data_IF_416986277337
#
_entry.id   IF_416986277337
#
_cell.length_a   1.000
_cell.length_b   1.000
_cell.length_c   1.000
_cell.angle_alpha   90.00
_cell.angle_beta   90.00
_cell.angle_gamma   90.00
#
_symmetry.space_group_name_H-M   'P 1'
#
loop_
_entity.id
_entity.type
_entity.pdbx_description
1 polymer ?
#
# COMPACT_ATOMS: atom_id res chain seq x y z
N UNK A 1 -0.27 -9.29 -21.35
CA UNK A 1 -0.79 -9.29 -22.90
C UNK A 1 -1.70 -10.13 -23.25
N UNK A 2 -1.85 -11.86 -22.68
CA UNK A 2 -2.30 -12.47 -23.40
C UNK A 2 -4.00 -11.96 -22.77
N UNK A 3 -4.09 -11.76 -21.87
CA UNK A 3 -5.04 -11.10 -21.41
C UNK A 3 -6.06 -9.92 -22.12
N UNK A 4 -5.23 -9.01 -22.83
CA UNK A 4 -5.46 -8.31 -23.33
C UNK A 4 -5.96 -8.56 -24.79
N UNK A 5 -5.05 -9.19 -25.34
CA UNK A 5 -5.14 -9.74 -26.25
C UNK A 5 -6.70 -11.26 -27.00
N UNK A 6 -7.18 -11.60 -25.37
CA UNK A 6 -8.51 -12.44 -25.28
C UNK A 6 -9.89 -11.31 -25.55
N UNK A 7 -9.14 -9.96 -24.65
CA UNK A 7 -9.86 -9.06 -24.38
C UNK A 7 -10.45 -8.68 -25.68
N UNK A 8 -9.64 -8.13 -26.33
CA UNK A 8 -9.58 -8.04 -27.97
C UNK A 8 -9.98 -8.24 -28.84
N UNK A 9 -9.80 -9.78 -28.59
CA UNK A 9 -10.89 -10.79 -29.62
C UNK A 9 -11.79 -11.17 -29.26
N UNK A 10 -12.35 -11.16 -28.19
CA UNK A 10 -13.73 -11.13 -27.51
C UNK A 10 -14.89 -9.71 -27.50
N UNK A 11 -14.22 -8.93 -27.66
CA UNK A 11 -15.09 -7.82 -27.78
C UNK A 11 -15.00 -7.46 -29.44
N UNK A 12 -14.35 -7.57 -29.86
CA UNK A 12 -14.00 -7.54 -31.65
C UNK A 12 -13.31 -5.74 -31.67
N UNK A 13 -12.31 -5.44 -31.01
CA UNK A 13 -12.15 -4.44 -30.67
C UNK A 13 -10.31 -4.23 -30.65
N UNK A 14 -9.76 -3.21 -31.63
CA UNK A 14 -8.07 -3.26 -31.58
C UNK A 14 -7.39 -3.79 -29.69
N UNK A 15 -6.68 -4.04 -30.10
CA UNK A 15 -5.70 -3.74 -28.85
C UNK A 15 -5.24 -2.86 -28.17
N UNK A 16 -4.80 -1.80 -28.72
CA UNK A 16 -4.53 -0.36 -28.59
C UNK A 16 -5.79 0.14 -27.95
N UNK A 17 -6.65 -0.33 -28.37
CA UNK A 17 -8.33 0.08 -27.32
C UNK A 17 -8.80 -0.25 -26.00
N UNK A 18 -8.03 -1.73 -26.09
CA UNK A 18 -7.90 -2.22 -24.54
C UNK A 18 -6.78 -1.61 -24.16
N UNK A 19 -5.81 -1.20 -24.09
CA UNK A 19 -4.86 -0.83 -23.72
C UNK A 19 -4.68 0.63 -22.80
N UNK A 20 -5.67 1.42 -24.03
CA UNK A 20 -6.54 2.42 -23.71
C UNK A 20 -7.09 2.46 -21.99
N UNK A 21 -7.70 1.35 -22.17
CA UNK A 21 -8.81 1.62 -21.09
C UNK A 21 -8.11 0.89 -19.73
N UNK A 22 -6.93 0.07 -20.29
CA UNK A 22 -6.79 -1.16 -19.51
C UNK A 22 -5.12 0.10 -18.27
N UNK A 23 -5.03 0.51 -18.62
CA UNK A 23 -3.56 1.51 -18.57
C UNK A 23 -4.50 3.02 -17.67
N UNK A 24 -3.77 3.32 -16.34
CA UNK A 24 -3.75 4.22 -16.08
C UNK A 24 -3.38 6.06 -16.78
N UNK A 25 -4.29 7.07 -16.79
CA UNK A 25 -3.96 7.93 -17.85
C UNK A 25 -2.64 8.31 -17.66
N UNK A 26 -1.96 8.43 -16.56
CA UNK A 26 -0.47 8.96 -16.95
C UNK A 26 0.67 7.93 -17.09
N UNK A 27 0.69 6.34 -18.07
CA UNK A 27 0.69 5.70 -18.21
C UNK A 27 0.31 5.30 -19.89
N UNK A 28 -0.22 6.46 -20.52
CA UNK A 28 -1.21 6.25 -21.89
C UNK A 28 0.17 7.15 -22.63
N UNK A 29 0.64 6.69 -23.91
CA UNK A 29 0.92 7.60 -24.46
C UNK A 29 0.68 8.61 -24.84
N UNK A 30 1.12 9.65 -24.72
CA UNK A 30 1.06 11.16 -25.15
C UNK A 30 0.31 11.06 -27.13
N UNK A 31 -0.42 10.93 -27.14
CA UNK A 31 -0.43 10.73 -28.95
C UNK A 31 -0.12 12.36 -29.61
N UNK A 32 0.99 12.35 -30.24
CA UNK A 32 1.15 13.33 -30.84
C UNK A 32 2.89 12.80 -31.72
N UNK A 33 3.06 12.09 -32.67
CA UNK A 33 4.82 12.36 -32.89
C UNK A 33 4.96 10.74 -32.73
N UNK A 34 5.97 10.80 -33.32
CA UNK A 34 7.18 9.66 -33.39
C UNK A 34 7.86 9.51 -32.00
N UNK A 35 7.80 10.48 -31.01
CA UNK A 35 8.72 10.46 -30.09
C UNK A 35 8.52 9.53 -28.94
N UNK A 36 9.67 8.95 -28.56
CA UNK A 36 9.73 7.85 -27.58
C UNK A 36 8.63 8.30 -26.61
N UNK A 37 8.23 6.34 -26.11
CA UNK A 37 7.35 6.00 -24.69
C UNK A 37 7.75 7.22 -23.68
N UNK A 38 7.16 8.38 -23.52
CA UNK A 38 7.64 9.13 -21.75
C UNK A 38 6.86 8.18 -21.16
N UNK A 39 7.71 7.15 -20.75
CA UNK A 39 7.66 6.43 -19.33
C UNK A 39 8.27 7.21 -18.04
N UNK A 40 8.63 8.09 -18.76
CA UNK A 40 9.72 8.68 -17.92
C UNK A 40 8.76 9.81 -16.70
N UNK A 41 7.27 10.28 -17.37
CA UNK A 41 6.71 11.21 -16.76
C UNK A 41 6.16 10.92 -15.40
N UNK A 42 6.17 9.33 -15.27
CA UNK A 42 5.72 9.07 -13.69
C UNK A 42 7.09 9.15 -12.51
N UNK A 43 6.88 10.07 -12.09
CA UNK A 43 8.35 10.30 -11.12
C UNK A 43 7.61 9.49 -10.27
N UNK A 44 7.97 8.42 -9.29
CA UNK A 44 7.34 8.17 -8.04
C UNK A 44 7.93 9.14 -6.92
N UNK A 45 7.05 8.62 -5.83
CA UNK A 45 7.14 9.62 -4.88
C UNK A 45 8.32 9.67 -4.24
N UNK A 46 9.12 10.80 -4.02
CA UNK A 46 10.32 10.89 -3.12
C UNK A 46 9.45 11.20 -1.78
N UNK A 47 10.19 10.89 -1.12
CA UNK A 47 10.02 10.99 0.42
C UNK A 47 11.66 11.18 1.28
N UNK A 48 11.35 12.43 1.97
CA UNK A 48 12.66 12.21 3.02
C UNK A 48 12.61 11.47 4.18
N UNK A 49 14.05 10.72 4.43
CA UNK A 49 14.16 10.04 5.54
C UNK A 49 15.01 10.68 6.84
N UNK A 50 14.91 10.73 7.88
CA UNK A 50 15.85 11.14 9.16
C UNK A 50 16.43 10.16 9.30
N UNK A 51 17.98 10.14 9.62
CA UNK A 51 18.36 9.59 11.04
C UNK A 51 19.07 9.70 12.16
N UNK A 52 19.47 9.49 12.81
CA UNK A 52 20.46 9.76 13.56
C UNK A 52 21.91 9.77 13.06
N UNK A 53 22.52 10.50 13.06
CA UNK A 53 23.76 10.51 12.86
C UNK A 53 25.03 10.92 13.75
N UNK A 54 26.58 10.92 13.46
CA UNK A 54 27.90 11.07 14.16
C UNK A 54 27.36 10.58 15.67
N UNK A 55 28.08 11.64 16.45
CA UNK A 55 28.09 11.22 17.89
C UNK A 55 26.60 11.05 18.40
N UNK A 56 24.95 11.58 17.66
CA UNK A 56 24.10 11.23 18.31
C UNK A 56 23.41 9.94 17.84
N UNK A 57 24.58 8.93 17.77
CA UNK A 57 23.58 7.46 17.59
C UNK A 57 24.76 7.00 18.50
N UNK A 58 25.29 7.24 19.65
CA UNK A 58 24.97 6.95 20.83
C UNK A 58 24.74 7.72 22.18
N UNK A 59 23.69 6.80 23.31
CA UNK A 59 23.21 7.98 24.23
C UNK A 59 24.53 8.34 24.58
N UNK A 60 25.38 8.28 25.15
CA UNK A 60 26.56 9.47 25.75
C UNK A 60 26.51 10.66 24.52
N UNK A 61 26.49 10.28 23.39
CA UNK A 61 26.86 11.58 22.64
C UNK A 61 25.73 12.00 22.60
N UNK A 62 24.34 11.59 22.33
CA UNK A 62 23.14 12.36 22.31
C UNK A 62 22.59 13.13 23.71
N UNK A 63 22.97 12.88 24.68
CA UNK A 63 22.97 13.12 25.80
C UNK A 63 24.15 14.51 25.80
N UNK A 64 25.13 14.34 25.47
CA UNK A 64 26.02 15.48 25.29
C UNK A 64 25.68 16.84 24.48
N UNK A 65 25.50 16.18 22.90
CA UNK A 65 24.68 17.26 22.09
C UNK A 65 23.66 17.65 23.23
N UNK A 66 22.46 17.37 23.31
CA UNK A 66 21.28 17.97 24.04
C UNK A 66 21.87 18.75 24.95
N UNK A 67 22.83 18.69 26.13
CA UNK A 67 23.21 19.24 26.93
C UNK A 67 24.06 20.85 25.87
N UNK A 68 24.96 20.32 24.95
CA UNK A 68 25.36 21.27 24.13
C UNK A 68 24.26 22.63 23.92
N UNK A 69 23.31 22.21 23.11
CA UNK A 69 21.96 23.25 22.74
C UNK A 69 21.87 23.78 24.19
N UNK A 70 21.43 23.70 25.33
CA UNK A 70 21.12 24.10 25.93
C UNK A 70 19.45 24.53 25.86
N UNK A 71 18.92 25.74 26.28
CA UNK A 71 17.89 26.61 26.58
C UNK A 71 17.87 27.19 24.85
N UNK A 72 18.98 27.91 24.43
CA UNK A 72 18.99 28.65 23.14
C UNK A 72 18.62 27.79 21.61
N UNK A 73 18.20 26.47 21.82
CA UNK A 73 17.67 25.86 20.32
C UNK A 73 16.80 24.88 20.79
N UNK A 74 15.81 25.47 21.48
CA UNK A 74 14.34 24.25 22.16
C UNK A 74 13.86 23.66 20.56
N UNK A 75 13.78 24.42 19.43
CA UNK A 75 13.15 23.18 18.32
C UNK A 75 14.01 22.25 17.71
N UNK A 76 15.48 22.57 17.99
CA UNK A 76 16.13 21.40 17.24
C UNK A 76 16.45 20.53 18.39
N UNK A 77 16.79 20.79 19.52
CA UNK A 77 16.45 19.75 21.08
C UNK A 77 15.09 18.63 21.27
N UNK A 78 14.34 18.91 20.74
CA UNK A 78 12.19 18.66 20.44
C UNK A 78 13.01 17.85 19.38
N UNK A 79 13.09 18.36 18.37
CA UNK A 79 13.47 17.60 17.09
C UNK A 79 13.95 16.16 17.23
N UNK A 80 15.51 16.34 17.64
CA UNK A 80 16.71 15.41 18.19
C UNK A 80 16.07 14.10 19.43
N UNK A 81 15.11 14.76 20.61
CA UNK A 81 14.90 13.81 21.04
C UNK A 81 13.29 13.09 20.67
N UNK A 82 12.80 13.82 19.86
CA UNK A 82 11.68 13.19 18.94
C UNK A 82 12.42 11.82 18.08
N UNK A 83 12.97 12.02 17.40
CA UNK A 83 13.82 11.36 16.55
C UNK A 83 14.17 10.12 17.43
N UNK A 84 15.31 10.68 18.51
CA UNK A 84 15.75 9.35 19.47
C UNK A 84 14.63 8.55 20.28
N UNK A 85 13.44 8.93 20.35
CA UNK A 85 12.36 8.27 20.74
C UNK A 85 11.43 7.31 19.72
N UNK A 86 10.96 7.34 18.41
CA UNK A 86 11.23 7.08 17.41
C UNK A 86 11.87 5.75 16.89
N UNK A 87 13.59 6.18 16.83
CA UNK A 87 14.60 5.21 16.42
C UNK A 87 15.60 5.32 16.79
N UNK A 88 15.28 4.37 18.65
CA UNK A 88 17.02 4.96 19.34
C UNK A 88 17.94 3.46 18.96
N UNK A 89 17.38 2.77 18.38
CA UNK A 89 18.62 1.99 17.01
C UNK A 89 19.56 2.79 16.00
N UNK A 90 18.85 4.18 15.94
CA UNK A 90 19.30 4.72 14.34
C UNK A 90 18.72 4.71 13.34
N UNK A 91 17.67 3.74 13.19
CA UNK A 91 17.27 3.87 12.02
C UNK A 91 16.59 4.97 11.53
N UNK A 92 16.06 5.03 10.20
CA UNK A 92 15.54 5.99 9.40
C UNK A 92 14.43 6.02 9.57
N UNK A 93 13.77 7.04 9.88
CA UNK A 93 12.24 7.49 10.36
C UNK A 93 11.73 8.52 8.71
N UNK A 94 10.81 8.42 8.64
CA UNK A 94 10.16 9.22 7.42
C UNK A 94 9.91 10.60 8.00
N UNK A 95 10.12 11.38 7.24
CA UNK A 95 10.21 12.70 7.48
C UNK A 95 8.61 12.97 7.91
N UNK A 96 7.50 12.63 7.43
CA UNK A 96 6.02 12.93 7.71
C UNK A 96 5.32 12.29 8.89
N UNK A 97 6.53 11.47 9.79
CA UNK A 97 6.31 11.27 10.79
C UNK A 97 7.12 12.26 12.13
N UNK A 98 7.85 12.96 11.67
CA UNK A 98 8.27 13.95 12.23
C UNK A 98 7.28 15.02 12.64
N UNK A 99 6.99 15.74 13.94
CA UNK A 99 6.46 16.83 14.22
C UNK A 99 7.42 18.02 13.99
N UNK A 100 8.99 17.78 14.22
CA UNK A 100 10.08 19.03 13.96
C UNK A 100 9.70 19.49 12.98
N UNK A 101 9.92 20.70 12.80
CA UNK A 101 9.76 22.10 11.24
C UNK A 101 11.17 21.22 10.63
N UNK A 102 11.15 21.98 9.45
CA UNK A 102 12.29 21.69 7.85
C UNK A 102 13.51 22.18 8.48
N UNK A 103 13.50 23.88 9.16
CA UNK A 103 14.45 24.63 9.60
C UNK A 103 15.59 23.38 10.73
N UNK A 104 14.58 23.00 11.93
CA UNK A 104 15.26 22.79 12.46
C UNK A 104 15.86 21.11 12.25
N UNK A 105 15.44 20.14 11.37
CA UNK A 105 16.06 19.14 11.07
C UNK A 105 17.27 19.67 9.83
N UNK A 106 16.81 20.57 9.16
CA UNK A 106 18.36 20.92 8.09
C UNK A 106 19.41 21.60 9.35
N UNK A 107 19.38 22.46 10.51
CA UNK A 107 19.87 22.79 11.24
C UNK A 107 21.26 21.57 12.21
N UNK A 108 20.28 20.56 12.70
CA UNK A 108 20.74 19.57 12.91
C UNK A 108 21.97 18.77 12.24
N UNK A 109 20.90 18.82 10.58
CA UNK A 109 21.84 17.35 9.51
C UNK A 109 23.34 18.64 9.42
N UNK A 110 23.46 20.05 9.33
CA UNK A 110 24.57 20.46 9.41
C UNK A 110 25.26 21.09 10.61
N UNK A 111 24.90 20.50 11.22
CA UNK A 111 25.87 20.12 12.91
C UNK A 111 26.10 18.80 12.88
N UNK A 112 25.99 18.34 12.07
CA UNK A 112 26.25 16.51 11.82
C UNK A 112 25.71 15.70 12.68
N UNK A 113 24.98 15.92 13.71
CA UNK A 113 23.54 14.83 14.00
C UNK A 113 22.73 14.16 13.78
N UNK A 114 22.39 14.65 12.24
CA UNK A 114 21.33 14.15 11.53
C UNK A 114 21.73 13.53 10.22
N UNK A 115 21.51 12.49 9.54
CA UNK A 115 21.49 12.33 7.63
C UNK A 115 20.42 12.77 7.17
N UNK A 116 19.93 13.29 6.37
CA UNK A 116 18.49 13.25 5.54
C UNK A 116 18.63 13.13 3.81
N UNK A 117 18.04 11.77 3.90
CA UNK A 117 18.48 11.04 2.74
C UNK A 117 16.98 11.27 1.51
N UNK A 118 16.87 11.43 0.76
CA UNK A 118 15.75 11.44 -0.37
C UNK A 118 16.10 9.88 -1.10
N UNK A 119 14.65 8.99 -0.70
CA UNK A 119 14.60 7.49 -1.40
C UNK A 119 13.53 7.94 -2.04
N UNK A 120 12.93 7.19 -2.95
CA UNK A 120 11.56 6.79 -3.55
C UNK A 120 11.28 5.88 -2.95
N UNK A 121 10.08 6.22 -2.47
CA UNK A 121 8.37 5.69 -1.96
C UNK A 121 8.16 5.20 -2.80
N UNK A 122 8.76 3.33 -3.33
CA UNK A 122 7.71 2.28 -3.89
C UNK A 122 7.01 2.34 -2.07
N UNK A 123 5.84 1.69 -2.67
CA UNK A 123 5.05 1.10 -1.55
C UNK A 123 5.98 -0.10 -0.98
N UNK A 124 6.11 -0.33 -0.50
CA UNK A 124 6.55 -1.63 0.02
C UNK A 124 5.77 -3.03 -0.15
N UNK A 125 6.56 -3.73 -0.44
CA UNK A 125 5.91 -5.29 -0.37
C UNK A 125 5.51 -5.28 1.30
N UNK A 126 4.09 -6.33 1.04
CA UNK A 126 3.57 -5.87 3.04
C UNK A 126 4.22 -7.82 3.42
N UNK A 127 5.29 -7.14 3.77
CA UNK A 127 6.28 -8.20 4.32
C UNK A 127 5.50 -8.69 5.95
N UNK A 128 4.86 -9.80 5.55
CA UNK A 128 4.90 -10.30 7.00
C UNK A 128 3.95 -11.92 7.47
N UNK A 129 3.99 -12.59 8.06
CA UNK A 129 3.15 -13.80 8.10
C UNK A 129 1.75 -13.28 8.44
N UNK A 130 0.91 -13.51 7.82
CA UNK A 130 -0.69 -12.99 8.28
C UNK A 130 -0.92 -13.95 8.96
N UNK A 131 -1.41 -13.42 10.20
CA UNK A 131 -2.40 -14.03 11.44
C UNK A 131 -3.51 -12.80 11.01
N UNK A 132 -4.58 -13.08 10.80
CA UNK A 132 -5.77 -12.12 10.54
C UNK A 132 -7.03 -12.84 11.70
N UNK A 133 -7.18 -11.70 12.26
CA UNK A 133 -8.42 -11.58 13.30
C UNK A 133 -9.63 -11.89 12.00
N UNK A 134 -10.06 -13.54 12.18
CA UNK A 134 -10.90 -13.48 11.21
C UNK A 134 -12.06 -13.52 11.70
N UNK A 135 -13.80 -12.96 11.37
CA UNK A 135 -14.68 -13.01 12.38
C UNK A 135 -15.65 -14.75 11.99
N UNK A 136 -16.08 -15.09 13.10
CA UNK A 136 -16.27 -16.50 13.67
C UNK A 136 -17.49 -16.23 12.87
N UNK A 137 -17.09 -17.54 11.84
CA UNK A 137 -18.59 -18.02 11.02
C UNK A 137 -19.20 -19.21 11.56
N UNK A 138 -20.82 -18.70 11.55
CA UNK A 138 -22.02 -19.31 12.09
C UNK A 138 -21.93 -20.62 11.58
N UNK A 139 -22.80 -21.85 11.91
CA UNK A 139 -22.46 -23.22 11.57
C UNK A 139 -22.98 -23.20 9.77
N UNK A 140 -23.74 -22.24 9.50
CA UNK A 140 -24.96 -22.02 8.47
C UNK A 140 -23.77 -21.64 6.74
N UNK A 141 -22.54 -20.98 7.55
CA UNK A 141 -21.45 -20.15 7.10
C UNK A 141 -20.29 -21.15 6.71
N UNK A 142 -20.10 -22.02 7.86
CA UNK A 142 -19.27 -23.30 7.71
C UNK A 142 -19.44 -24.00 6.60
N UNK A 143 -20.83 -24.28 7.00
CA UNK A 143 -20.91 -25.49 5.68
C UNK A 143 -21.08 -25.18 4.33
N UNK A 144 -21.54 -23.54 4.01
CA UNK A 144 -21.36 -23.36 2.37
C UNK A 144 -20.24 -22.74 2.46
N UNK A 145 -18.89 -22.27 3.44
CA UNK A 145 -17.75 -22.66 3.05
C UNK A 145 -17.09 -24.07 2.87
N UNK A 146 -17.13 -25.07 3.43
CA UNK A 146 -17.09 -26.46 3.17
C UNK A 146 -17.33 -26.64 1.60
N UNK A 147 -18.90 -26.74 1.43
CA UNK A 147 -19.26 -26.28 -0.23
C UNK A 147 -18.56 -25.91 -1.09
N UNK A 148 -17.89 -24.59 -0.83
CA UNK A 148 -17.43 -24.04 -1.95
C UNK A 148 -16.42 -24.60 -2.28
N UNK A 149 -15.48 -24.78 -1.05
CA UNK A 149 -13.84 -25.63 -0.81
C UNK A 149 -14.04 -27.45 -1.97
N UNK A 150 -15.17 -27.36 -1.48
CA UNK A 150 -15.26 -29.27 -2.51
C UNK A 150 -15.57 -28.78 -3.80
N UNK A 151 -16.38 -27.59 -4.01
CA UNK A 151 -16.83 -27.11 -5.76
C UNK A 151 -15.34 -26.67 -6.53
N UNK A 152 -14.59 -26.33 -5.57
CA UNK A 152 -13.23 -25.44 -6.24
C UNK A 152 -11.87 -27.07 -6.47
N UNK A 153 -12.46 -28.08 -5.72
CA UNK A 153 -11.69 -28.77 -6.09
C UNK A 153 -11.73 -29.44 -7.75
N UNK A 154 -12.29 -29.42 -8.19
CA UNK A 154 -13.38 -29.52 -9.64
C UNK A 154 -13.34 -28.38 -10.58
N UNK A 155 -13.64 -27.18 -10.07
CA UNK A 155 -14.30 -26.07 -10.88
C UNK A 155 -13.69 -25.37 -10.19
N UNK A 156 -13.47 -23.91 -11.35
CA UNK A 156 -13.01 -23.05 -11.03
C UNK A 156 -14.01 -21.70 -10.47
N UNK A 157 -15.26 -22.21 -10.93
CA UNK A 157 -16.15 -20.71 -10.38
C UNK A 157 -17.12 -21.53 -9.91
N UNK A 158 -17.70 -20.96 -8.73
CA UNK A 158 -18.81 -21.01 -7.91
C UNK A 158 -19.47 -20.29 -7.44
N UNK A 159 -20.90 -20.25 -7.55
CA UNK A 159 -21.68 -19.52 -7.12
C UNK A 159 -22.80 -19.60 -5.67
N UNK A 160 -22.17 -18.25 -5.22
CA UNK A 160 -22.97 -18.40 -3.29
C UNK A 160 -24.06 -17.37 -3.62
N UNK A 161 -25.27 -17.90 -3.31
CA UNK A 161 -26.50 -17.55 -3.40
C UNK A 161 -26.90 -17.29 -1.58
N UNK A 162 -27.48 -15.77 -1.81
CA UNK A 162 -28.14 -15.65 0.06
C UNK A 162 -28.66 -13.94 -0.07
N UNK A 163 -29.44 -13.72 1.26
CA UNK A 163 -29.98 -12.73 0.98
C UNK A 163 -29.13 -11.41 1.59
N UNK A 164 -29.01 -10.27 1.50
CA UNK A 164 -28.43 -9.29 1.89
C UNK A 164 -28.21 -9.49 3.62
N UNK A 165 -27.18 -9.28 4.11
CA UNK A 165 -27.11 -9.65 5.49
C UNK A 165 -27.01 -11.00 5.83
N UNK A 166 -26.91 -11.39 5.23
CA UNK A 166 -26.35 -13.70 5.19
C UNK A 166 -25.10 -13.72 5.83
N UNK A 167 -24.62 -12.47 5.46
CA UNK A 167 -23.09 -12.83 6.17
C UNK A 167 -21.97 -13.05 4.74
N UNK A 168 -21.77 -13.41 3.94
CA UNK A 168 -21.57 -13.53 2.50
C UNK A 168 -19.69 -13.20 2.45
N UNK A 169 -20.31 -11.77 3.02
CA UNK A 169 -18.53 -11.10 2.94
C UNK A 169 -17.93 -11.88 4.30
N UNK A 170 -18.08 -12.00 5.32
CA UNK A 170 -17.37 -13.15 6.25
C UNK A 170 -17.08 -14.15 5.72
N UNK A 171 -17.79 -14.93 4.19
CA UNK A 171 -17.36 -16.48 4.04
C UNK A 171 -16.14 -15.94 2.94
N UNK A 172 -16.30 -14.56 2.34
CA UNK A 172 -15.02 -14.19 1.30
C UNK A 172 -13.97 -13.88 1.97
N UNK A 173 -14.04 -13.14 3.53
CA UNK A 173 -12.48 -12.68 4.36
C UNK A 173 -11.93 -13.95 4.66
N UNK A 174 -12.62 -15.14 4.61
CA UNK A 174 -12.04 -16.46 5.21
C UNK A 174 -10.95 -16.92 3.56
N UNK A 175 -11.99 -17.01 2.63
CA UNK A 175 -11.08 -17.38 1.86
C UNK A 175 -9.74 -16.00 1.33
N UNK A 176 -10.24 -15.05 1.36
CA UNK A 176 -8.78 -14.26 1.21
C UNK A 176 -7.81 -14.54 2.20
N UNK A 177 -8.65 -14.85 3.33
CA UNK A 177 -7.21 -14.82 4.27
C UNK A 177 -6.18 -16.57 3.98
N UNK A 178 -7.03 -16.79 3.45
CA UNK A 178 -6.53 -18.51 2.97
C UNK A 178 -5.38 -18.36 1.36
N UNK A 179 -5.88 -17.29 0.56
CA UNK A 179 -4.91 -16.99 -0.66
C UNK A 179 -4.06 -16.62 0.11
N UNK A 180 -4.06 -15.25 0.77
CA UNK A 180 -2.85 -14.19 1.00
C UNK A 180 -2.11 -14.55 2.06
N UNK A 181 -2.57 -15.82 2.66
CA UNK A 181 -1.47 -16.54 3.74
C UNK A 181 -0.69 -17.34 2.39
N UNK A 182 -0.98 -17.80 1.55
CA UNK A 182 0.22 -18.09 0.82
C UNK A 182 0.90 -17.61 -0.18
N UNK A 183 0.38 -16.36 -0.09
CA UNK A 183 1.20 -15.49 -0.49
C UNK A 183 0.07 -14.67 -2.02
N UNK A 184 -0.27 -15.66 -2.23
CA UNK A 184 -1.41 -14.65 -3.32
C UNK A 184 -2.09 -13.67 -3.35
N UNK A 185 -2.98 -13.08 -4.72
CA UNK A 185 -3.69 -11.71 -4.33
C UNK A 185 -4.92 -11.97 -4.58
N UNK A 186 -5.65 -11.66 -4.07
CA UNK A 186 -7.25 -11.19 -4.31
C UNK A 186 -7.64 -10.18 -4.80
N UNK A 187 -8.71 -10.00 -5.75
CA UNK A 187 -9.86 -9.13 -6.37
C UNK A 187 -11.03 -9.36 -5.87
N UNK A 188 -11.81 -8.26 -5.00
CA UNK A 188 -12.64 -8.62 -4.70
C UNK A 188 -13.34 -6.95 -5.66
N UNK A 189 -14.13 -7.86 -6.43
CA UNK A 189 -15.21 -6.61 -7.05
C UNK A 189 -16.58 -6.56 -6.65
N UNK A 190 -16.93 -5.26 -6.39
CA UNK A 190 -18.06 -5.03 -6.02
C UNK A 190 -18.58 -4.15 -6.84
N UNK A 191 -20.30 -3.68 -7.33
CA UNK A 191 -20.65 -2.68 -7.86
C UNK A 191 -20.12 -1.64 -6.50
N UNK A 192 -20.14 -0.07 -7.80
CA UNK A 192 -19.98 0.93 -6.89
C UNK A 192 -20.40 1.59 -6.25
N UNK A 193 -21.88 1.83 -6.10
CA UNK A 193 -22.50 1.51 -4.69
C UNK A 193 -22.75 0.86 -3.44
N UNK A 194 -21.93 -0.30 -3.50
CA UNK A 194 -21.39 -1.06 -2.56
C UNK A 194 -20.30 -0.82 -2.34
N UNK A 195 -19.42 -0.01 -2.38
CA UNK A 195 -18.22 0.33 -2.73
C UNK A 195 -18.30 1.27 -1.34
N UNK A 196 -18.16 1.17 -0.11
CA UNK A 196 -18.16 1.98 0.65
C UNK A 196 -17.25 2.24 1.44
N UNK A 197 -16.77 2.84 2.30
CA UNK A 197 -15.64 3.98 3.32
C UNK A 197 -15.89 2.16 4.26
N UNK A 198 -17.28 1.93 4.27
CA UNK A 198 -17.75 1.20 5.82
C UNK A 198 -16.99 -0.41 5.13
N UNK A 199 -17.53 -0.77 4.32
CA UNK A 199 -16.95 -2.51 3.73
C UNK A 199 -15.35 -1.92 3.29
N UNK A 200 -14.90 -0.89 3.26
CA UNK A 200 -13.45 -0.81 3.12
C UNK A 200 -12.65 -0.98 4.78
N UNK A 201 -13.07 -0.44 5.36
CA UNK A 201 -13.04 0.03 6.77
C UNK A 201 -12.70 -1.61 7.68
N UNK A 202 -14.13 -2.11 7.24
CA UNK A 202 -14.09 -3.20 7.96
C UNK A 202 -12.96 -4.44 7.17
N UNK A 203 -13.01 -4.53 5.93
CA UNK A 203 -11.59 -5.19 5.46
C UNK A 203 -9.90 -4.87 6.21
N UNK A 204 -10.13 -3.69 5.92
CA UNK A 204 -8.54 -3.10 6.76
C UNK A 204 -8.50 -3.74 8.00
N UNK A 205 -9.84 -3.68 9.04
CA UNK A 205 -9.38 -4.18 10.30
C UNK A 205 -8.86 -5.49 10.38
N UNK A 206 -9.33 -6.35 9.18
CA UNK A 206 -9.31 -8.05 9.11
C UNK A 206 -7.69 -7.83 8.43
N UNK A 207 -7.31 -7.07 7.46
CA UNK A 207 -6.18 -7.55 6.45
C UNK A 207 -5.09 -6.11 6.82
N UNK A 208 -5.32 -5.39 7.39
CA UNK A 208 -4.92 -3.88 6.97
C UNK A 208 -4.06 -3.30 6.18
N UNK A 209 -3.21 -3.17 5.89
CA UNK A 209 -2.25 -2.41 4.57
C UNK A 209 -2.62 -3.38 3.56
N UNK A 210 -2.49 -4.44 3.76
CA UNK A 210 -3.14 -5.36 2.65
C UNK A 210 -4.05 -4.66 1.69
N UNK A 211 -4.90 -4.37 2.28
CA UNK A 211 -6.30 -3.62 1.66
C UNK A 211 -6.13 -2.46 0.64
N UNK A 212 -6.08 -2.91 -0.75
CA UNK A 212 -6.18 -1.63 -1.87
C UNK A 212 -7.51 -1.34 -2.30
N UNK A 213 -7.76 -0.34 -2.05
CA UNK A 213 -9.13 -0.11 -2.37
C UNK A 213 -8.46 0.95 -3.73
N UNK A 214 -9.74 0.50 -4.84
CA UNK A 214 -9.14 0.98 -6.47
C UNK A 214 -10.77 1.67 -6.76
N UNK A 215 -11.15 3.02 -7.18
CA UNK A 215 -12.06 3.61 -7.30
C UNK A 215 -12.31 4.68 -8.02
N UNK A 216 -13.14 5.37 -8.79
CA UNK A 216 -13.34 6.03 -9.64
C UNK A 216 -12.66 7.69 -9.02
N UNK A 217 -12.92 7.57 -7.73
CA UNK A 217 -12.54 8.71 -7.30
C UNK A 217 -10.90 9.09 -6.81
N UNK A 218 -10.15 7.97 -7.25
CA UNK A 218 -8.54 8.37 -7.05
C UNK A 218 -7.90 9.16 -7.89
N UNK A 219 -7.19 9.65 -7.71
CA UNK A 219 -6.18 10.86 -9.11
C UNK A 219 -5.72 9.42 -9.33
N UNK A 220 -5.31 10.46 -10.88
CA UNK A 220 -4.21 9.59 -11.61
C UNK A 220 -3.47 9.03 -11.49
N UNK A 221 -2.36 10.33 -10.58
CA UNK A 221 -1.27 9.66 -10.32
C UNK A 221 -1.28 8.68 -8.92
N UNK A 222 -2.51 8.45 -8.24
CA UNK A 222 -2.36 7.42 -7.16
C UNK A 222 -3.54 6.19 -7.66
N UNK A 223 -3.76 5.80 -9.26
CA UNK A 223 -4.14 4.92 -9.74
C UNK A 223 -2.82 4.58 -10.16
N UNK A 224 -1.64 4.86 -11.30
CA UNK A 224 -0.71 4.68 -11.17
C UNK A 224 0.44 3.98 -10.28
N UNK A 225 0.50 5.03 -9.10
CA UNK A 225 0.93 4.42 -8.25
C UNK A 225 1.02 3.05 -7.62
N UNK A 226 -0.67 3.09 -7.25
CA UNK A 226 -1.21 1.45 -6.76
C UNK A 226 -1.15 0.54 -8.11
N UNK A 227 -1.28 0.79 -9.83
CA UNK A 227 -1.12 -0.19 -10.61
C UNK A 227 0.54 -0.57 -10.80
N UNK A 228 1.65 -0.04 -10.54
CA UNK A 228 2.93 -0.01 -10.31
C UNK A 228 2.90 -0.70 -9.67
N UNK A 229 2.78 -0.69 -8.07
CA UNK A 229 2.35 -1.42 -6.77
C UNK A 229 2.08 -2.94 -6.92
N UNK A 230 0.85 -2.71 -7.07
CA UNK A 230 0.90 -4.34 -7.92
C UNK A 230 1.03 -5.26 -9.06
N UNK A 231 2.25 -4.60 -10.07
CA UNK A 231 2.47 -5.17 -11.29
C UNK A 231 3.80 -5.57 -10.22
N UNK A 232 4.35 -4.84 -9.40
CA UNK A 232 5.86 -5.00 -9.02
C UNK A 232 5.61 -6.09 -7.77
N UNK A 233 4.61 -6.55 -7.29
CA UNK A 233 4.38 -6.98 -5.95
C UNK A 233 4.53 -8.39 -6.14
N UNK A 234 5.20 -9.18 -5.51
CA UNK A 234 5.30 -10.73 -5.29
C UNK A 234 3.92 -11.43 -4.92
N UNK A 235 2.91 -10.47 -4.41
CA UNK A 235 1.48 -11.11 -3.80
C UNK A 235 1.29 -10.30 -2.59
N UNK A 236 0.35 -10.87 -1.82
CA UNK A 236 -0.39 -10.67 -0.41
C UNK A 236 -1.37 -9.23 -0.76
N UNK A 237 -1.77 -8.66 -1.60
CA UNK A 237 -2.53 -7.67 -1.50
C UNK A 237 -4.20 -8.52 -1.46
N UNK A 238 -5.03 -7.84 -0.95
CA UNK A 238 -6.22 -7.80 -1.27
C UNK A 238 -6.73 -6.39 -2.01
N UNK A 239 -7.34 -6.42 -3.09
CA UNK A 239 -7.36 -5.27 -3.58
C UNK A 239 -9.09 -5.10 -4.25
N UNK A 240 -9.50 -4.28 -3.99
CA UNK A 240 -11.10 -4.26 -3.45
C UNK A 240 -11.32 -2.78 -4.82
N UNK A 241 -12.54 -3.08 -5.65
CA UNK A 241 -13.07 -2.36 -6.44
C UNK A 241 -14.38 -2.48 -7.15
#
# INVERSE_FOLDING_TARGET
RRFWEWVADYYMCSLGEVMRVALPSLMKPSGHGEEEFAADEFRPRREWFVALAGEALTADGLAAALERMGRRAPRQREALEELAALAPDGAEVARSRLAADRTALALLVKKGLLTCIEREVAPGPVTGGAQFRLPTLSAAQRKAAEEIRAVFADRATVLLRGVTGSGKTEIYMHFAAEVLARGGQVLLLVPEIALTAQLVDRLRQVFGERVIAYHSKLTDRKRTELYLRLRDSAGGELVIG
#
